data_IF_274099120814
#
_entry.id   IF_274099120814
#
_cell.length_a   1.000
_cell.length_b   1.000
_cell.length_c   1.000
_cell.angle_alpha   90.00
_cell.angle_beta   90.00
_cell.angle_gamma   90.00
#
_symmetry.space_group_name_H-M   'P 1'
#
loop_
_entity.id
_entity.type
_entity.pdbx_description
1 polymer ?
#
# COMPACT_ATOMS: atom_id res chain seq x y z
N UNK A 1 -5.52 -20.91 9.40
CA UNK A 1 -3.60 -20.25 9.19
C UNK A 1 -3.70 -19.59 7.72
N UNK A 2 -2.91 -17.96 7.68
CA UNK A 2 -2.61 -17.78 6.38
C UNK A 2 -1.42 -18.73 5.99
N UNK A 3 -0.91 -18.20 4.19
CA UNK A 3 -0.20 -18.56 3.62
C UNK A 3 1.46 -17.63 4.18
N UNK A 4 2.73 -18.50 4.63
CA UNK A 4 3.67 -17.84 5.23
C UNK A 4 4.05 -16.74 3.74
N UNK A 5 4.60 -15.52 4.02
CA UNK A 5 4.62 -14.17 2.94
C UNK A 5 6.42 -13.62 3.29
N UNK A 6 6.55 -13.75 2.23
CA UNK A 6 8.01 -12.53 2.62
C UNK A 6 7.86 -11.14 2.02
N UNK A 7 8.35 -10.61 2.64
CA UNK A 7 8.11 -8.97 2.04
C UNK A 7 9.69 -8.31 2.20
N UNK A 8 10.18 -7.77 1.17
CA UNK A 8 11.52 -7.39 1.37
C UNK A 8 10.61 -5.09 0.48
N UNK A 9 11.23 -5.10 1.79
CA UNK A 9 11.03 -3.46 1.74
C UNK A 9 12.19 -2.79 1.57
N UNK A 10 12.66 -1.77 0.35
CA UNK A 10 14.01 -1.27 0.46
C UNK A 10 13.85 0.12 0.23
N UNK A 11 12.58 0.34 0.31
CA UNK A 11 12.21 2.25 0.92
C UNK A 11 11.98 2.30 2.11
N UNK A 12 10.32 1.58 2.99
CA UNK A 12 10.21 1.87 3.82
C UNK A 12 10.55 1.09 5.13
N UNK A 13 10.53 1.19 6.30
CA UNK A 13 10.41 0.37 7.29
C UNK A 13 10.09 -0.72 7.57
N UNK A 14 10.07 -1.52 8.23
CA UNK A 14 9.17 -2.46 8.83
C UNK A 14 8.39 -2.07 9.14
N UNK A 15 8.41 -0.90 10.44
CA UNK A 15 7.71 -0.19 11.06
C UNK A 15 6.55 0.29 10.63
N UNK A 16 6.48 0.64 8.86
CA UNK A 16 5.43 1.37 8.77
C UNK A 16 4.84 0.61 8.09
N UNK A 17 5.30 -0.54 7.49
CA UNK A 17 4.61 -1.34 6.92
C UNK A 17 3.83 -2.09 7.88
N UNK A 18 4.25 -2.47 9.25
CA UNK A 18 3.59 -2.61 10.13
C UNK A 18 2.01 -1.80 10.52
N UNK A 19 2.63 -0.40 10.72
CA UNK A 19 1.72 0.74 11.05
C UNK A 19 -0.08 0.47 9.67
N UNK A 20 0.21 0.56 8.56
CA UNK A 20 -0.06 0.26 7.18
C UNK A 20 -1.52 -1.10 7.44
N UNK A 21 -0.36 -2.30 7.78
CA UNK A 21 -1.34 -3.07 8.16
C UNK A 21 -2.58 -2.95 9.31
N UNK A 22 -1.86 -2.50 10.25
CA UNK A 22 -2.61 -2.46 11.10
C UNK A 22 -3.74 -1.56 11.24
N UNK A 23 -3.92 -0.37 10.27
CA UNK A 23 -4.55 0.50 9.97
C UNK A 23 -5.67 0.24 9.36
N UNK A 24 -4.82 -0.98 8.52
CA UNK A 24 -6.20 -2.20 7.40
C UNK A 24 -6.99 -2.62 8.17
N UNK A 25 -6.49 -3.45 9.17
CA UNK A 25 -7.41 -4.29 10.00
C UNK A 25 -7.63 -3.90 11.09
N UNK A 26 -7.42 -2.95 12.04
CA UNK A 26 -8.03 -2.43 12.85
C UNK A 26 -9.60 -1.07 12.53
N UNK A 27 -9.16 -0.85 10.86
CA UNK A 27 -10.14 0.27 10.34
C UNK A 27 -10.16 1.51 11.13
N UNK A 28 -8.86 2.34 11.94
CA UNK A 28 -8.23 2.88 12.22
C UNK A 28 -7.53 3.93 11.19
N UNK A 29 -8.01 5.43 10.49
CA UNK A 29 -7.35 5.74 10.38
C UNK A 29 -5.75 5.66 10.42
N UNK A 30 -4.83 5.94 9.45
CA UNK A 30 -3.27 5.70 9.37
C UNK A 30 -3.03 6.78 10.20
N UNK A 31 -3.48 8.37 10.55
CA UNK A 31 -3.00 9.08 10.93
C UNK A 31 -3.47 9.19 12.64
N UNK A 32 -4.77 8.30 12.64
CA UNK A 32 -4.83 8.14 14.22
C UNK A 32 -3.98 7.75 14.69
N UNK A 33 -3.27 6.54 14.69
CA UNK A 33 -2.27 5.03 14.36
C UNK A 33 -1.20 6.39 15.15
N UNK A 34 -0.62 6.93 13.85
CA UNK A 34 0.78 7.83 13.80
C UNK A 34 0.74 8.67 15.01
N UNK A 35 0.06 9.51 15.66
CA UNK A 35 -0.17 10.33 16.19
C UNK A 35 -0.59 10.19 17.89
N UNK A 36 -0.65 8.59 18.40
CA UNK A 36 -1.38 7.79 19.29
C UNK A 36 -2.38 8.44 20.15
N UNK A 37 -3.25 9.80 19.49
CA UNK A 37 -4.57 9.93 19.72
C UNK A 37 -5.52 9.22 19.67
N UNK A 38 -5.90 7.86 20.37
CA UNK A 38 -6.76 7.25 20.24
C UNK A 38 -7.44 7.23 21.73
N UNK A 39 -8.81 7.64 21.63
CA UNK A 39 -9.76 7.25 22.70
C UNK A 39 -9.79 5.48 23.28
N UNK A 40 -10.42 5.03 23.96
CA UNK A 40 -10.92 3.94 25.11
C UNK A 40 -11.09 3.03 23.59
N UNK A 41 -12.25 3.33 22.99
CA UNK A 41 -12.91 2.17 21.90
C UNK A 41 -11.56 2.19 20.62
N UNK A 42 -11.15 3.18 20.36
CA UNK A 42 -10.32 3.02 19.33
C UNK A 42 -8.91 2.39 19.62
N UNK A 43 -8.35 2.72 20.68
CA UNK A 43 -7.56 1.84 21.39
C UNK A 43 -7.53 0.30 21.52
N UNK A 44 -8.70 -0.26 21.86
CA UNK A 44 -9.30 -1.48 21.56
C UNK A 44 -9.42 -2.43 20.44
N UNK A 45 -9.84 -1.35 19.57
CA UNK A 45 -9.51 -1.96 17.77
C UNK A 45 -8.40 -1.83 17.42
N UNK A 46 -7.38 -1.04 18.22
CA UNK A 46 -6.07 -1.19 17.74
C UNK A 46 -5.43 -2.30 18.39
N UNK A 47 -5.84 -3.09 19.31
CA UNK A 47 -4.99 -3.61 20.28
C UNK A 47 -5.39 -5.32 19.60
N UNK A 48 -7.13 -5.01 19.23
CA UNK A 48 -7.21 -5.92 18.41
C UNK A 48 -6.26 -6.55 16.73
N UNK A 49 -6.14 -5.42 16.03
CA UNK A 49 -5.60 -5.35 14.77
C UNK A 49 -4.36 -6.28 15.11
N UNK A 50 -4.03 -5.19 16.41
CA UNK A 50 -2.56 -6.10 16.52
C UNK A 50 -2.17 -7.41 16.75
N UNK A 51 -3.45 -8.16 17.39
CA UNK A 51 -3.57 -9.57 17.99
C UNK A 51 -3.73 -10.43 16.64
N UNK A 52 -4.36 -10.01 15.61
CA UNK A 52 -4.23 -10.20 14.44
C UNK A 52 -3.29 -9.94 13.60
N UNK A 53 -2.01 -9.42 13.57
CA UNK A 53 -1.16 -9.54 12.98
C UNK A 53 0.25 -10.47 13.32
N UNK A 54 0.21 -10.26 15.09
CA UNK A 54 0.90 -10.78 15.25
C UNK A 54 1.09 -12.78 15.35
N UNK A 55 -0.41 -13.10 14.83
CA UNK A 55 -0.92 -14.73 14.34
C UNK A 55 -0.51 -14.88 12.90
N UNK A 56 -0.33 -13.55 11.99
CA UNK A 56 0.19 -13.94 10.69
C UNK A 56 1.93 -14.45 9.99
N UNK A 57 1.88 -15.45 9.10
CA UNK A 57 3.23 -15.78 8.72
C UNK A 57 4.01 -14.65 7.84
N UNK A 58 4.06 -13.59 8.56
CA UNK A 58 4.92 -12.07 7.57
C UNK A 58 6.18 -12.07 7.85
N UNK A 59 7.09 -12.45 7.03
CA UNK A 59 8.19 -12.25 7.26
C UNK A 59 8.90 -11.10 6.48
N UNK A 60 9.76 -10.19 7.46
CA UNK A 60 10.17 -8.65 6.46
C UNK A 60 11.22 -8.47 7.11
N UNK A 61 11.87 -8.27 5.73
CA UNK A 61 13.66 -8.03 5.29
C UNK A 61 13.53 -6.34 4.92
N UNK A 62 13.76 -5.32 5.85
CA UNK A 62 14.30 -4.29 5.73
C UNK A 62 15.43 -3.61 5.21
N UNK A 63 16.40 -4.93 4.53
CA UNK A 63 18.01 -4.70 4.36
C UNK A 63 18.26 -3.26 3.40
N UNK A 64 18.59 -2.37 3.24
CA UNK A 64 18.36 -1.40 2.56
C UNK A 64 19.53 -1.87 1.03
N UNK A 65 19.28 -1.16 0.19
CA UNK A 65 20.61 -1.03 -1.02
C UNK A 65 20.10 -2.77 -1.38
N UNK A 66 19.65 -3.58 -1.24
CA UNK A 66 19.92 -4.75 -1.47
C UNK A 66 20.13 -5.46 -2.76
N UNK A 67 21.04 -5.93 -2.99
CA UNK A 67 21.61 -6.96 -4.34
C UNK A 67 20.59 -7.77 -4.94
N UNK A 68 20.61 -8.19 -6.38
CA UNK A 68 19.92 -9.15 -6.85
C UNK A 68 20.33 -10.84 -5.97
N UNK A 69 22.08 -11.09 -5.90
CA UNK A 69 22.00 -11.91 -5.29
C UNK A 69 21.82 -12.24 -3.95
N UNK A 70 21.79 -11.08 -3.13
CA UNK A 70 21.41 -11.21 -1.14
C UNK A 70 19.90 -11.60 -1.79
N UNK A 71 19.04 -11.02 -2.77
CA UNK A 71 17.92 -11.37 -2.34
C UNK A 71 17.64 -12.62 -2.13
N UNK A 72 18.40 -13.10 -3.66
CA UNK A 72 17.78 -14.50 -3.93
C UNK A 72 18.46 -15.42 -2.80
N UNK A 73 19.63 -14.87 -2.37
CA UNK A 73 20.29 -16.11 -0.68
C UNK A 73 18.99 -16.09 0.20
N UNK A 74 18.81 -14.58 0.74
CA UNK A 74 17.68 -14.82 1.77
C UNK A 74 16.35 -15.15 1.82
N UNK A 75 15.85 -14.84 0.15
CA UNK A 75 14.49 -16.19 -0.25
C UNK A 75 14.51 -17.38 -0.10
N UNK A 76 15.47 -17.88 -0.78
CA UNK A 76 16.01 -19.49 -1.02
C UNK A 76 16.11 -19.59 0.72
N UNK A 77 16.49 -18.72 1.60
CA UNK A 77 16.74 -19.50 2.99
C UNK A 77 15.37 -19.20 3.73
N UNK A 78 14.73 -18.13 3.51
CA UNK A 78 13.73 -18.59 4.11
C UNK A 78 12.33 -19.09 3.05
N UNK A 79 12.72 -19.43 1.75
CA UNK A 79 11.88 -20.80 1.70
C UNK A 79 11.68 -22.01 2.14
N UNK A 80 13.33 -22.68 2.46
CA UNK A 80 13.62 -23.41 3.02
C UNK A 80 13.36 -23.71 4.76
N UNK A 81 13.44 -22.40 5.47
CA UNK A 81 13.29 -22.48 6.99
C UNK A 81 11.75 -22.08 7.52
N UNK A 82 10.88 -21.48 6.15
CA UNK A 82 9.65 -21.03 6.43
C UNK A 82 8.78 -21.62 5.61
N UNK A 83 8.69 -22.09 4.72
CA UNK A 83 8.51 -22.98 3.93
C UNK A 83 7.44 -21.58 2.65
N UNK A 84 7.56 -20.19 2.63
CA UNK A 84 7.36 -19.11 1.91
C UNK A 84 6.50 -19.72 0.30
N UNK A 85 5.36 -18.96 0.13
CA UNK A 85 4.27 -19.55 -1.06
C UNK A 85 4.15 -18.03 -1.62
N UNK A 86 4.46 -17.04 -1.13
CA UNK A 86 4.99 -15.65 -2.20
C UNK A 86 5.88 -14.80 -1.79
N UNK A 87 6.79 -14.06 -2.96
CA UNK A 87 7.48 -13.11 -2.14
C UNK A 87 6.76 -11.72 -2.94
N UNK A 88 7.00 -10.90 -1.99
CA UNK A 88 6.58 -9.52 -2.22
C UNK A 88 8.12 -8.55 -2.49
N UNK A 89 8.57 -7.56 -3.33
CA UNK A 89 9.24 -6.62 -3.20
C UNK A 89 9.25 -5.22 -4.07
N UNK A 90 9.37 -4.35 -2.58
CA UNK A 90 8.98 -2.97 -2.56
C UNK A 90 10.63 -2.13 -2.58
N UNK A 91 11.07 -1.38 -4.11
CA UNK A 91 10.39 -1.45 -5.30
C UNK A 91 11.69 -1.81 -5.98
N UNK A 92 11.70 -2.51 -7.28
CA UNK A 92 12.56 -2.95 -8.11
C UNK A 92 13.67 -1.76 -8.36
N UNK A 93 13.48 -0.63 -8.58
CA UNK A 93 14.02 0.41 -8.73
C UNK A 93 15.43 0.53 -7.55
N UNK A 94 15.03 0.49 -6.68
CA UNK A 94 16.18 0.60 -5.29
C UNK A 94 16.92 -0.71 -5.78
N UNK A 95 17.12 -1.75 -6.21
CA UNK A 95 17.73 -2.87 -6.40
C UNK A 95 19.34 -2.64 -7.20
N UNK A 96 20.03 -2.87 -6.49
CA UNK A 96 21.51 -2.77 -7.68
C UNK A 96 21.89 -3.79 -7.70
N UNK A 97 22.75 -4.24 -9.05
CA UNK A 97 23.67 -5.28 -9.62
C UNK A 97 25.17 -5.07 -9.15
N UNK A 98 25.51 -6.36 -8.63
CA UNK A 98 26.74 -5.93 -7.99
C UNK A 98 27.81 -5.83 -8.86
N UNK A 99 29.00 -4.84 -9.12
CA UNK A 99 29.97 -5.22 -10.06
C UNK A 99 29.95 -4.46 -11.01
N UNK A 100 28.59 -3.71 -11.56
CA UNK A 100 28.31 -3.24 -12.80
C UNK A 100 28.77 -0.84 -12.52
N UNK A 101 29.34 -0.68 -13.24
CA UNK A 101 29.46 0.90 -13.13
C UNK A 101 27.87 1.05 -13.68
N UNK A 102 27.64 2.55 -13.09
CA UNK A 102 26.29 3.42 -12.82
C UNK A 102 26.07 3.89 -14.38
N UNK A 103 26.80 3.38 -15.33
CA UNK A 103 26.44 4.25 -16.65
C UNK A 103 25.08 3.32 -17.60
N UNK A 104 24.82 2.43 -17.11
CA UNK A 104 23.32 2.08 -17.88
C UNK A 104 22.47 1.66 -16.84
N UNK A 105 21.73 2.16 -16.59
CA UNK A 105 20.10 1.81 -15.74
C UNK A 105 19.34 0.68 -16.29
N UNK A 106 18.56 0.87 -17.66
CA UNK A 106 18.21 0.19 -18.42
C UNK A 106 18.77 -1.40 -18.66
N UNK A 107 20.25 -1.58 -18.24
CA UNK A 107 20.67 -2.46 -18.21
C UNK A 107 20.96 -3.35 -16.95
N UNK A 108 20.37 -2.70 -15.96
CA UNK A 108 20.78 -3.04 -14.52
C UNK A 108 19.28 -3.50 -14.13
N UNK A 109 18.04 -2.91 -14.45
CA UNK A 109 16.75 -3.12 -14.55
C UNK A 109 16.57 -4.47 -15.49
N UNK A 110 16.79 -4.66 -16.48
CA UNK A 110 16.89 -5.48 -16.95
C UNK A 110 17.68 -7.17 -16.79
N UNK A 111 18.85 -6.94 -15.95
CA UNK A 111 19.27 -7.83 -14.93
C UNK A 111 18.55 -8.47 -13.83
N UNK A 112 17.85 -7.38 -13.17
CA UNK A 112 17.34 -7.55 -12.09
C UNK A 112 15.86 -8.07 -12.48
N UNK A 113 15.50 -7.81 -13.46
CA UNK A 113 13.83 -8.76 -14.20
C UNK A 113 13.97 -9.81 -14.06
N UNK A 114 15.12 -10.24 -14.99
CA UNK A 114 15.53 -11.79 -15.79
C UNK A 114 15.98 -12.31 -14.29
N UNK A 115 16.52 -11.65 -13.46
CA UNK A 115 16.71 -12.58 -11.82
C UNK A 115 15.93 -12.93 -11.42
N UNK A 116 14.42 -12.23 -11.45
CA UNK A 116 13.60 -12.23 -10.61
C UNK A 116 12.46 -12.90 -11.45
N UNK A 117 12.57 -13.43 -12.36
CA UNK A 117 11.64 -14.19 -13.07
C UNK A 117 12.63 -15.84 -12.82
N UNK A 118 13.89 -15.50 -13.08
CA UNK A 118 14.56 -16.45 -12.56
C UNK A 118 14.07 -17.22 -11.40
N UNK A 119 14.39 -16.54 -10.01
CA UNK A 119 13.85 -16.81 -8.89
C UNK A 119 12.46 -17.45 -8.46
N UNK A 120 11.45 -16.68 -9.38
CA UNK A 120 9.96 -17.39 -9.15
C UNK A 120 10.20 -19.08 -9.35
N UNK A 121 10.99 -19.14 -10.31
CA UNK A 121 10.79 -20.64 -11.30
C UNK A 121 11.37 -21.09 -10.72
N UNK A 122 12.49 -20.73 -9.97
CA UNK A 122 13.69 -22.18 -9.14
C UNK A 122 12.87 -22.00 -7.70
N UNK A 123 12.18 -21.00 -7.09
CA UNK A 123 11.40 -21.57 -5.98
C UNK A 123 10.24 -22.18 -5.97
N UNK A 124 9.77 -22.07 -7.67
CA UNK A 124 8.01 -21.90 -7.75
C UNK A 124 7.13 -21.66 -7.14
N UNK A 125 7.34 -20.53 -6.49
CA UNK A 125 6.53 -19.44 -5.84
C UNK A 125 6.05 -17.97 -6.90
N UNK A 126 4.97 -17.60 -7.05
CA UNK A 126 4.89 -16.22 -7.16
C UNK A 126 5.67 -15.16 -6.61
N UNK A 127 6.48 -14.48 -7.68
CA UNK A 127 7.05 -13.14 -6.63
C UNK A 127 6.23 -11.90 -7.46
N UNK A 128 5.85 -10.72 -6.94
CA UNK A 128 5.41 -9.50 -7.01
C UNK A 128 6.40 -8.18 -6.75
N UNK A 129 6.31 -7.55 -8.08
CA UNK A 129 7.84 -6.85 -7.45
C UNK A 129 6.80 -5.46 -7.90
N UNK A 130 7.00 -4.51 -7.56
CA UNK A 130 6.14 -3.27 -7.54
C UNK A 130 7.58 -2.72 -8.37
N UNK A 131 6.85 -1.67 -9.50
CA UNK A 131 7.87 -0.81 -10.11
C UNK A 131 7.51 0.54 -10.46
N UNK A 132 7.89 1.63 -10.20
CA UNK A 132 7.90 3.08 -10.48
C UNK A 132 8.06 3.15 -11.77
N UNK A 133 6.57 3.92 -12.48
CA UNK A 133 6.67 4.46 -13.68
C UNK A 133 7.42 5.86 -13.72
N UNK A 134 7.51 5.64 -15.31
CA UNK A 134 8.65 6.96 -15.61
C UNK A 134 7.16 8.08 -15.96
N UNK A 135 7.55 9.47 -15.07
CA UNK A 135 6.97 10.41 -14.71
C UNK A 135 6.12 11.17 -16.36
N UNK A 136 6.13 10.44 -17.60
CA UNK A 136 5.84 11.04 -19.04
C UNK A 136 4.25 10.12 -18.48
N UNK A 137 3.84 9.55 -18.21
CA UNK A 137 2.37 9.24 -17.43
C UNK A 137 1.67 10.56 -17.36
N UNK A 138 2.37 11.43 -16.14
CA UNK A 138 1.69 12.37 -15.86
C UNK A 138 1.49 14.01 -16.70
N UNK A 139 2.21 13.76 -17.82
CA UNK A 139 2.00 14.85 -19.19
C UNK A 139 1.40 14.28 -20.39
N UNK A 140 1.29 13.62 -19.99
CA UNK A 140 -0.40 12.71 -21.32
C UNK A 140 -1.18 13.43 -21.16
N UNK A 141 -1.94 14.44 -22.16
CA UNK A 141 -3.31 14.63 -22.20
C UNK A 141 -3.94 16.05 -21.98
N UNK A 142 -2.50 16.75 -22.74
CA UNK A 142 -2.78 18.45 -22.40
C UNK A 142 -3.51 19.09 -23.31
N UNK A 143 -5.34 18.64 -23.89
CA UNK A 143 -6.50 19.29 -24.47
C UNK A 143 -8.01 18.88 -23.85
N UNK A 144 -8.41 18.40 -24.39
CA UNK A 144 -10.09 18.30 -24.06
C UNK A 144 -9.94 17.32 -22.66
N UNK A 145 -11.06 17.62 -22.17
CA UNK A 145 -11.22 17.16 -20.99
C UNK A 145 -11.70 15.42 -20.68
N UNK A 146 -12.58 15.12 -22.35
CA UNK A 146 -13.03 13.94 -22.54
C UNK A 146 -12.03 12.59 -22.58
N UNK A 147 -10.89 12.98 -22.87
CA UNK A 147 -9.53 12.77 -23.53
C UNK A 147 -8.37 12.01 -22.33
N UNK A 148 -9.09 13.29 -21.19
CA UNK A 148 -7.84 13.10 -20.14
C UNK A 148 -8.04 12.00 -19.10
N UNK A 149 -9.32 11.12 -18.77
CA UNK A 149 -9.76 10.12 -17.91
C UNK A 149 -8.72 9.02 -18.93
N UNK A 150 -8.53 8.69 -20.13
CA UNK A 150 -7.92 7.54 -20.94
C UNK A 150 -6.89 8.08 -20.94
N UNK A 151 -5.80 9.15 -21.43
CA UNK A 151 -4.83 9.65 -21.35
C UNK A 151 -3.94 9.57 -20.28
N UNK A 152 -4.55 9.70 -18.89
CA UNK A 152 -3.81 9.74 -17.50
C UNK A 152 -3.85 7.81 -17.26
N UNK A 153 -4.31 7.25 -18.33
CA UNK A 153 -4.44 5.47 -17.51
C UNK A 153 -2.89 5.33 -17.95
N UNK A 154 -2.13 4.16 -17.00
CA UNK A 154 -0.71 3.88 -17.15
C UNK A 154 -0.90 2.70 -18.74
N UNK A 155 0.52 2.74 -19.36
CA UNK A 155 -0.02 1.97 -20.45
C UNK A 155 1.49 1.06 -20.36
N UNK A 156 1.90 -0.30 -20.90
CA UNK A 156 3.05 -1.06 -21.00
C UNK A 156 4.24 0.40 -21.34
N UNK A 157 4.20 1.06 -22.29
CA UNK A 157 5.30 2.02 -22.36
C UNK A 157 5.63 3.15 -21.65
N UNK A 158 4.89 3.12 -20.65
CA UNK A 158 5.40 4.08 -19.30
C UNK A 158 6.47 2.89 -18.47
N UNK A 159 6.62 2.04 -18.85
CA UNK A 159 7.75 1.13 -17.82
C UNK A 159 8.94 1.55 -18.83
N UNK A 160 8.98 2.29 -19.69
CA UNK A 160 9.98 2.65 -20.52
C UNK A 160 11.35 3.32 -20.35
N UNK A 161 12.48 2.66 -20.17
CA UNK A 161 13.99 2.42 -19.73
C UNK A 161 13.97 0.92 -18.74
N UNK A 162 12.32 0.14 -18.94
CA UNK A 162 12.92 -1.37 -19.14
C UNK A 162 11.96 -2.29 -19.58
N UNK A 163 12.13 -2.27 -20.49
CA UNK A 163 11.62 -2.69 -21.35
C UNK A 163 11.23 -4.86 -21.47
N UNK A 164 13.06 -4.74 -21.20
CA UNK A 164 12.64 -6.02 -20.03
C UNK A 164 11.35 -6.38 -18.98
N UNK A 165 11.62 -5.78 -18.11
CA UNK A 165 10.48 -6.09 -17.10
C UNK A 165 8.64 -6.46 -17.77
N UNK A 166 8.83 -5.61 -19.05
CA UNK A 166 7.29 -6.19 -20.13
C UNK A 166 7.44 -7.70 -20.40
N UNK A 167 8.79 -7.83 -20.79
CA UNK A 167 9.08 -9.01 -21.91
C UNK A 167 9.10 -9.83 -20.62
N UNK A 168 9.28 -10.29 -19.56
CA UNK A 168 10.05 -11.25 -18.26
C UNK A 168 8.68 -11.38 -18.01
N UNK A 169 8.21 -10.27 -17.35
CA UNK A 169 6.63 -10.35 -16.65
C UNK A 169 5.43 -11.70 -16.98
N UNK A 170 5.13 -12.25 -16.32
CA UNK A 170 3.72 -12.74 -16.63
C UNK A 170 2.74 -12.25 -16.95
N UNK A 171 2.64 -11.33 -15.83
CA UNK A 171 1.36 -10.36 -15.69
C UNK A 171 2.05 -8.74 -15.11
N UNK A 172 1.71 -8.35 -15.81
CA UNK A 172 2.02 -6.71 -15.82
C UNK A 172 0.16 -5.60 -15.41
N UNK A 173 0.31 -5.36 -13.73
CA UNK A 173 -0.83 -5.04 -13.37
C UNK A 173 -0.21 -3.15 -13.23
N UNK A 174 -1.25 -2.20 -13.12
CA UNK A 174 -1.05 -0.88 -13.06
C UNK A 174 -2.42 -0.95 -12.38
N UNK A 175 -1.80 0.33 -11.51
CA UNK A 175 -2.99 1.03 -10.42
C UNK A 175 -3.38 2.40 -10.99
N UNK A 176 -4.28 2.96 -10.94
CA UNK A 176 -5.13 4.13 -11.90
C UNK A 176 -6.27 4.90 -11.19
N UNK A 177 -5.91 6.09 -10.31
CA UNK A 177 -6.75 6.59 -9.45
C UNK A 177 -6.76 7.52 -10.15
N UNK A 178 -8.35 7.87 -11.23
CA UNK A 178 -8.86 9.52 -11.43
C UNK A 178 -8.75 10.31 -10.43
N UNK A 179 -9.22 10.07 -9.40
CA UNK A 179 -8.87 11.03 -8.59
C UNK A 179 -7.63 12.12 -8.19
N UNK A 180 -6.61 11.34 -8.04
CA UNK A 180 -5.39 11.81 -8.00
C UNK A 180 -4.85 12.95 -9.25
N UNK A 181 -5.46 12.89 -10.20
CA UNK A 181 -5.72 13.41 -11.36
C UNK A 181 -6.46 14.54 -11.41
N UNK A 182 -7.51 14.88 -10.01
CA UNK A 182 -8.56 15.37 -10.19
C UNK A 182 -9.59 15.21 -10.94
N UNK A 183 -9.61 13.93 -11.17
CA UNK A 183 -11.28 13.96 -11.88
C UNK A 183 -11.62 13.01 -11.47
N UNK A 184 -12.98 13.73 -10.69
CA UNK A 184 -14.40 12.86 -10.04
C UNK A 184 -15.25 12.76 -11.07
N UNK A 185 -15.26 12.65 -12.09
CA UNK A 185 -16.21 12.46 -12.78
C UNK A 185 -15.98 11.79 -13.75
N UNK A 186 -16.41 10.92 -14.54
CA UNK A 186 -16.43 10.30 -15.69
C UNK A 186 -16.79 11.08 -16.90
N UNK A 187 -16.43 11.95 -17.94
CA UNK A 187 -17.32 12.47 -18.86
C UNK A 187 -17.89 11.94 -19.80
N UNK A 188 -18.04 10.88 -19.98
CA UNK A 188 -19.26 9.73 -20.98
C UNK A 188 -20.39 8.81 -20.48
N UNK A 189 -19.71 9.30 -19.02
CA UNK A 189 -20.95 7.94 -18.04
C UNK A 189 -21.57 9.01 -17.17
N UNK A 190 -21.22 10.14 -16.87
CA UNK A 190 -21.09 10.82 -15.27
C UNK A 190 -21.30 9.80 -14.12
N UNK A 191 -20.54 8.81 -14.23
CA UNK A 191 -20.49 8.21 -13.22
C UNK A 191 -19.25 9.13 -12.02
N UNK A 192 -19.96 8.73 -10.72
CA UNK A 192 -18.27 9.64 -9.59
C UNK A 192 -17.68 8.74 -9.57
N UNK A 193 -16.30 9.27 -9.56
CA UNK A 193 -14.95 8.79 -9.67
C UNK A 193 -14.33 8.71 -8.11
N UNK A 194 -14.89 9.72 -7.24
CA UNK A 194 -14.30 9.56 -5.82
C UNK A 194 -13.77 8.42 -5.39
N UNK A 195 -12.83 8.19 -4.76
CA UNK A 195 -11.95 6.99 -4.39
C UNK A 195 -12.10 6.29 -5.42
N UNK A 196 -12.06 5.79 -6.76
CA UNK A 196 -12.75 4.50 -8.09
C UNK A 196 -10.85 4.71 -7.72
N UNK A 197 -10.28 3.21 -7.84
CA UNK A 197 -9.32 2.78 -8.22
C UNK A 197 -9.22 1.79 -9.28
N UNK A 198 -8.86 1.53 -10.32
CA UNK A 198 -8.26 0.67 -11.57
C UNK A 198 -7.33 -0.02 -11.12
N UNK A 199 -7.18 -1.38 -11.29
CA UNK A 199 -6.51 -2.52 -11.33
C UNK A 199 -6.41 -2.99 -12.84
N UNK A 200 -5.38 -2.11 -13.98
CA UNK A 200 -5.80 -2.43 -15.07
C UNK A 200 -4.51 -3.67 -15.33
N UNK A 201 -5.15 -4.65 -15.99
CA UNK A 201 -4.13 -5.66 -16.09
C UNK A 201 -3.89 -5.49 -17.31
N UNK A 202 -2.77 -4.99 -17.74
CA UNK A 202 -2.19 -4.88 -18.98
C UNK A 202 -1.69 -5.95 -19.79
N UNK A 203 -0.83 -6.96 -19.12
CA UNK A 203 -0.10 -8.00 -19.38
C UNK A 203 -0.82 -9.13 -18.72
N UNK A 204 -1.26 -10.19 -19.47
CA UNK A 204 -1.04 -11.36 -18.75
C UNK A 204 -0.92 -12.92 -19.34
N UNK A 205 0.31 -13.45 -19.39
CA UNK A 205 0.51 -14.54 -20.40
C UNK A 205 -0.37 -15.76 -20.08
N UNK A 206 -1.01 -15.61 -19.52
CA UNK A 206 -1.98 -17.15 -19.48
C UNK A 206 -3.51 -16.53 -19.51
N UNK A 207 -3.90 -16.01 -19.79
CA UNK A 207 -5.09 -15.21 -19.58
C UNK A 207 -5.38 -13.73 -20.79
N UNK A 208 -6.71 -13.12 -20.16
CA UNK A 208 -7.10 -12.10 -20.80
C UNK A 208 -6.61 -11.00 -19.81
N UNK A 209 -6.33 -10.19 -20.75
CA UNK A 209 -6.18 -8.31 -19.95
C UNK A 209 -7.79 -7.66 -19.33
N UNK A 210 -7.81 -7.11 -18.54
CA UNK A 210 -9.05 -6.80 -18.00
C UNK A 210 -8.97 -5.16 -17.49
N UNK A 211 -9.76 -4.71 -17.02
CA UNK A 211 -9.90 -3.35 -16.11
C UNK A 211 -10.33 -3.89 -15.03
N UNK A 212 -10.14 -3.96 -13.68
CA UNK A 212 -10.62 -4.66 -12.38
C UNK A 212 -10.96 -2.62 -11.58
N UNK A 213 -12.37 -2.26 -11.45
CA UNK A 213 -12.56 -1.69 -10.45
C UNK A 213 -12.47 -1.93 -8.92
N UNK A 214 -12.00 -1.01 -8.24
CA UNK A 214 -12.18 -1.36 -6.90
C UNK A 214 -12.13 0.00 -6.11
N UNK A 215 -12.41 0.72 -4.86
CA UNK A 215 -12.17 1.55 -4.51
C UNK A 215 -11.11 1.81 -3.44
N UNK A 216 -10.88 2.99 -3.40
CA UNK A 216 -9.81 3.26 -2.42
C UNK A 216 -9.51 4.20 -1.42
N UNK A 217 -9.60 3.57 -0.09
CA UNK A 217 -10.21 4.57 1.06
C UNK A 217 -8.84 4.90 2.00
N UNK A 218 -8.36 6.69 1.55
CA UNK A 218 -7.20 6.89 1.68
C UNK A 218 -6.40 7.10 2.66
N UNK A 219 -7.72 7.33 3.75
CA UNK A 219 -7.30 7.56 5.51
C UNK A 219 -6.94 6.15 6.18
N UNK A 220 -7.56 4.80 5.59
CA UNK A 220 -7.02 3.60 6.16
C UNK A 220 -6.09 2.98 5.23
N UNK A 221 -5.43 3.53 4.39
CA UNK A 221 -4.65 2.46 3.26
C UNK A 221 -5.24 1.51 2.65
N UNK A 222 -6.17 1.52 2.26
CA UNK A 222 -6.75 -0.06 2.23
C UNK A 222 -7.90 0.43 0.74
N UNK A 223 -7.83 -1.01 -0.12
CA UNK A 223 -8.43 -1.17 -1.45
C UNK A 223 -9.73 -1.90 -1.26
N UNK A 224 -10.82 -2.06 -0.89
CA UNK A 224 -12.24 -2.43 -0.83
C UNK A 224 -12.17 -2.74 -2.12
N UNK A 225 -13.58 -3.94 -2.23
CA UNK A 225 -14.39 -3.74 -3.70
C UNK A 225 -15.56 -3.53 -3.96
N UNK A 226 -16.46 -2.81 -2.93
CA UNK A 226 -17.26 -2.43 -3.00
C UNK A 226 -17.57 -0.78 -2.59
N UNK A 227 -18.34 -0.06 -3.48
CA UNK A 227 -18.73 1.54 -3.09
C UNK A 227 -19.49 1.26 -1.75
N UNK A 228 -20.10 0.67 -1.20
CA UNK A 228 -21.10 0.60 -0.29
C UNK A 228 -19.76 0.49 1.10
N UNK A 229 -18.76 -0.12 0.69
CA UNK A 229 -18.05 -0.37 1.60
C UNK A 229 -16.70 0.83 2.21
N UNK A 230 -16.61 1.49 0.71
CA UNK A 230 -16.00 2.86 1.03
C UNK A 230 -16.51 3.76 1.16
N UNK A 231 -18.03 3.65 1.47
CA UNK A 231 -18.85 5.11 1.73
C UNK A 231 -19.05 4.37 3.38
N UNK A 232 -18.59 3.87 3.95
CA UNK A 232 -18.55 2.83 5.28
C UNK A 232 -17.44 3.57 6.10
N UNK A 233 -16.22 3.17 5.44
CA UNK A 233 -15.21 3.51 6.01
C UNK A 233 -14.96 5.52 5.94
N UNK A 234 -15.29 5.92 4.74
CA UNK A 234 -15.22 7.28 4.61
C UNK A 234 -16.05 8.39 5.89
N UNK A 235 -17.20 7.18 5.66
CA UNK A 235 -18.17 7.92 7.31
C UNK A 235 -17.98 7.61 8.31
N UNK A 236 -16.92 6.62 8.55
CA UNK A 236 -16.61 6.53 10.08
C UNK A 236 -15.32 6.98 10.01
N UNK A 237 -14.16 7.69 9.42
CA UNK A 237 -13.16 8.75 9.24
C UNK A 237 -13.98 9.76 9.16
N UNK A 238 -14.84 10.58 9.06
CA UNK A 238 -15.62 11.78 8.92
C UNK A 238 -16.00 11.91 10.68
N UNK A 239 -16.96 11.03 11.29
CA UNK A 239 -17.67 11.25 12.45
C UNK A 239 -16.46 11.38 13.56
N UNK A 240 -15.13 10.02 13.53
CA UNK A 240 -14.14 10.59 13.73
C UNK A 240 -13.01 11.71 13.69
N UNK A 241 -13.29 12.32 12.87
CA UNK A 241 -12.24 13.79 12.30
C UNK A 241 -13.26 15.07 12.88
N UNK A 242 -14.55 14.71 13.56
CA UNK A 242 -15.30 15.59 13.86
C UNK A 242 -15.29 15.78 15.60
N UNK A 243 -14.19 15.75 15.84
CA UNK A 243 -14.48 16.64 17.32
C UNK A 243 -14.72 17.92 17.50
N UNK A 244 -16.07 18.41 17.77
CA UNK A 244 -16.79 19.88 17.75
C UNK A 244 -15.68 20.18 19.00
N UNK A 245 -15.20 20.56 19.23
CA UNK A 245 -14.84 21.92 20.41
C UNK A 245 -16.06 22.83 20.88
N UNK A 246 -16.54 22.27 22.06
CA UNK A 246 -18.01 23.16 22.25
C UNK A 246 -16.78 24.88 22.54
N UNK A 247 -17.34 25.79 21.76
CA UNK A 247 -16.46 26.63 22.07
C UNK A 247 -17.41 27.41 23.26
N UNK A 248 -16.52 27.83 24.16
CA UNK A 248 -16.60 28.72 25.08
C UNK A 248 -17.47 29.89 25.34
N UNK A 249 -18.08 29.87 24.06
CA UNK A 249 -19.36 30.70 24.15
C UNK A 249 -20.40 30.61 24.55
N UNK A 250 -21.11 29.86 25.05
CA UNK A 250 -22.19 29.45 25.81
C UNK A 250 -21.88 28.72 27.02
N UNK A 251 -21.90 29.56 27.94
CA UNK A 251 -22.10 28.97 29.09
C UNK A 251 -23.02 30.51 29.76
N UNK A 252 -24.39 29.93 29.60
CA UNK A 252 -24.95 30.56 30.59
C UNK A 252 -26.32 30.17 31.12
N UNK A 253 -26.06 29.29 32.09
CA UNK A 253 -27.16 28.76 32.57
C UNK A 253 -26.47 27.52 33.54
N UNK A 254 -26.53 27.53 35.03
CA UNK A 254 -26.32 26.81 36.36
C UNK A 254 -27.57 25.53 35.85
N UNK A 255 -26.75 24.61 35.39
CA UNK A 255 -26.84 23.29 36.90
C UNK A 255 -26.15 22.24 36.62
N UNK A 256 -25.68 21.76 38.09
CA UNK A 256 -24.54 21.14 38.37
C UNK A 256 -25.36 19.46 37.78
N UNK A 257 -24.18 18.50 36.84
CA UNK A 257 -24.28 17.53 37.15
C UNK A 257 -22.25 16.88 37.26
N UNK A 258 -22.19 16.27 38.13
CA UNK A 258 -20.97 15.92 38.02
C UNK A 258 -20.56 14.72 37.61
N UNK A 259 -19.93 14.64 36.77
CA UNK A 259 -19.01 13.32 36.23
C UNK A 259 -17.81 13.88 35.73
N UNK A 260 -16.73 13.54 36.74
CA UNK A 260 -15.27 13.71 36.47
C UNK A 260 -14.87 12.98 35.19
N UNK A 261 -14.57 13.55 34.14
CA UNK A 261 -13.84 13.17 33.11
C UNK A 261 -12.64 12.22 33.59
N UNK A 262 -12.84 10.80 33.57
CA UNK A 262 -11.73 10.37 33.43
C UNK A 262 -11.26 9.77 32.83
N UNK A 263 -10.51 10.89 32.07
CA UNK A 263 -9.18 10.31 31.42
C UNK A 263 -8.54 9.17 32.03
N UNK A 264 -8.31 7.98 31.55
CA UNK A 264 -7.44 6.90 31.83
C UNK A 264 -6.10 7.71 31.03
N UNK A 265 -4.81 8.23 31.97
CA UNK A 265 -4.45 8.19 31.10
C UNK A 265 -3.60 6.80 30.69
N UNK A 266 -3.08 6.56 29.59
CA UNK A 266 -2.68 5.96 28.64
C UNK A 266 -1.20 5.69 29.22
N UNK A 267 -0.64 4.25 29.85
CA UNK A 267 0.39 3.86 30.53
C UNK A 267 1.23 4.66 29.69
N UNK A 268 2.54 5.58 30.84
CA UNK A 268 3.38 6.77 30.41
C UNK A 268 4.26 5.68 29.56
N UNK A 269 4.47 4.86 29.21
CA UNK A 269 5.53 3.77 28.87
C UNK A 269 5.30 3.15 27.53
N UNK A 270 3.73 3.65 27.05
CA UNK A 270 3.83 2.93 25.42
C UNK A 270 4.24 3.58 24.31
N UNK A 271 5.32 2.65 23.69
CA UNK A 271 5.84 3.43 22.70
C UNK A 271 6.00 2.05 21.59
N UNK A 272 5.07 2.69 20.40
CA UNK A 272 4.46 1.88 19.46
C UNK A 272 5.72 1.72 18.36
N UNK A 273 7.12 2.36 18.73
CA UNK A 273 8.12 1.27 18.15
C UNK A 273 9.08 0.64 18.92
N UNK A 274 8.86 0.61 20.16
CA UNK A 274 9.55 -0.37 20.76
C UNK A 274 8.35 -1.94 21.51
N UNK A 275 7.18 -1.48 21.61
CA UNK A 275 6.34 -2.71 22.05
C UNK A 275 5.79 -3.33 21.14
N UNK A 276 5.91 -2.56 19.94
CA UNK A 276 5.13 -3.97 18.95
C UNK A 276 6.67 -4.74 18.70
N UNK A 277 6.05 -6.02 18.93
CA UNK A 277 7.20 -7.21 18.46
C UNK A 277 7.22 -7.49 17.11
N UNK A 278 8.50 -7.07 16.56
CA UNK A 278 9.10 -7.66 15.45
C UNK A 278 9.47 -8.92 15.28
#
# INVERSE_FOLDING_TARGET
KGYPIAFFTLEMSSVQLAIRLISNLSELPNERIKSGKLDKEEFNELMEGIAVIDNLPIYIDETPSLSVMELRTKARRLVAEHGIKAIIIDYLQLMNVSGMSYSNRENEVSIISRSLKALAKELSIPVIALSQLNRNVESRGGGSMDNKLEAKKPQLSDLRESGAIEQDADMVCFIHRPEYYRIFEDPNTNEDLRGVAQIIVAKHRNGATADIKLYFAQDYITFVNTRQEYERLNAKSASKGSVLLPSKANRNTTVRDSNESVYNELPQDFDIRSDVPY
#
